data_IF_327510455610
#
_entry.id   IF_327510455610
#
_cell.length_a   1.000
_cell.length_b   1.000
_cell.length_c   1.000
_cell.angle_alpha   90.00
_cell.angle_beta   90.00
_cell.angle_gamma   90.00
#
_symmetry.space_group_name_H-M   'P 1'
#
loop_
_entity.id
_entity.type
_entity.pdbx_description
1 polymer ?
#
# COMPACT_ATOMS: atom_id res chain seq x y z
N UNK A 1 -3.35 5.50 31.21
CA UNK A 1 -4.01 6.38 31.55
C UNK A 1 -3.65 7.38 31.45
N UNK A 2 -2.42 7.68 31.45
CA UNK A 2 -1.59 9.07 31.52
C UNK A 2 -0.99 9.23 30.20
N UNK A 3 -0.38 8.05 29.34
CA UNK A 3 -0.31 8.30 28.11
C UNK A 3 -1.07 8.79 27.15
N UNK A 4 -2.84 8.35 27.28
CA UNK A 4 -3.71 8.75 26.73
C UNK A 4 -4.04 10.54 26.76
N UNK A 5 -3.59 10.50 28.03
CA UNK A 5 -4.10 12.44 28.69
C UNK A 5 -2.60 13.03 27.54
N UNK A 6 -1.61 12.28 27.41
CA UNK A 6 -0.48 12.85 26.81
C UNK A 6 -0.51 13.73 24.91
N UNK A 7 -1.35 12.37 24.31
CA UNK A 7 -1.69 12.18 23.07
C UNK A 7 -3.18 13.26 22.87
N UNK A 8 -4.01 13.09 23.94
CA UNK A 8 -4.54 14.04 23.76
C UNK A 8 -4.31 16.01 23.46
N UNK A 9 -3.43 16.40 23.85
CA UNK A 9 -2.74 17.72 24.52
C UNK A 9 -1.87 17.83 22.60
N UNK A 10 -1.28 16.79 22.68
CA UNK A 10 -0.26 16.76 21.52
C UNK A 10 -1.33 17.10 20.25
N UNK A 11 -2.65 16.38 20.16
CA UNK A 11 -3.26 16.48 19.31
C UNK A 11 -4.01 18.18 19.14
N UNK A 12 -4.13 18.47 20.60
CA UNK A 12 -4.54 19.96 20.11
C UNK A 12 -3.72 20.91 20.16
N UNK A 13 -2.50 20.83 20.48
CA UNK A 13 -1.32 21.51 20.14
C UNK A 13 -1.34 21.65 18.47
N UNK A 14 -1.41 20.27 18.09
CA UNK A 14 -0.79 20.26 16.65
C UNK A 14 -1.97 20.81 15.66
N UNK A 15 -3.41 20.81 16.05
CA UNK A 15 -4.24 21.88 15.45
C UNK A 15 -4.22 22.95 15.59
N UNK A 16 -3.75 23.32 16.58
CA UNK A 16 -3.27 24.90 16.87
C UNK A 16 -2.22 25.15 16.01
N UNK A 17 -1.14 24.68 15.47
CA UNK A 17 -0.11 24.89 14.59
C UNK A 17 0.14 24.46 13.39
N UNK A 18 -1.09 23.82 12.89
CA UNK A 18 -1.90 23.45 12.05
C UNK A 18 -2.90 24.74 11.39
N UNK A 19 -3.77 25.51 12.09
CA UNK A 19 -3.74 26.64 11.81
C UNK A 19 -3.31 28.16 11.77
N UNK A 20 -1.94 27.68 12.30
CA UNK A 20 -1.20 29.24 12.03
C UNK A 20 -0.32 29.13 10.75
N UNK A 21 0.06 27.33 10.45
CA UNK A 21 0.53 27.00 9.35
C UNK A 21 0.31 26.06 9.06
N UNK A 22 -0.69 26.09 7.96
CA UNK A 22 -1.49 24.54 7.10
C UNK A 22 -0.50 24.33 6.08
N UNK A 23 0.66 24.48 5.56
CA UNK A 23 1.55 23.92 5.52
C UNK A 23 2.89 22.77 6.01
N UNK A 24 2.55 23.06 7.33
CA UNK A 24 3.71 22.70 7.92
C UNK A 24 3.39 21.21 8.17
N UNK A 25 4.47 20.09 7.50
CA UNK A 25 4.60 18.94 7.27
C UNK A 25 4.66 17.84 8.74
N UNK A 26 5.66 18.94 9.85
CA UNK A 26 5.52 18.43 10.68
C UNK A 26 4.23 18.78 11.87
N UNK A 27 3.63 19.69 11.47
CA UNK A 27 2.68 19.76 12.39
C UNK A 27 1.21 18.57 11.88
N UNK A 28 1.12 18.05 10.52
CA UNK A 28 0.70 16.87 9.82
C UNK A 28 0.63 15.70 10.64
N UNK A 29 2.24 15.32 10.43
CA UNK A 29 3.05 14.38 10.77
C UNK A 29 2.65 13.81 12.44
N UNK A 30 2.88 14.69 13.04
CA UNK A 30 2.50 14.94 14.60
C UNK A 30 1.19 14.75 15.37
N UNK A 31 0.12 15.18 14.58
CA UNK A 31 -1.33 15.20 14.71
C UNK A 31 -1.46 13.67 14.06
N UNK A 32 -0.95 13.27 12.86
CA UNK A 32 -1.01 11.72 12.46
C UNK A 32 -0.67 11.09 13.38
N UNK A 33 0.38 11.25 14.08
CA UNK A 33 0.77 10.27 15.13
C UNK A 33 0.02 10.04 16.57
N UNK A 34 -0.45 11.61 17.17
CA UNK A 34 -1.88 11.21 18.55
C UNK A 34 -2.52 11.09 17.90
N UNK A 35 -3.30 10.90 16.61
CA UNK A 35 -4.45 10.04 16.03
C UNK A 35 -4.33 8.76 15.96
N UNK A 36 -3.52 8.54 15.48
CA UNK A 36 -3.18 6.47 15.84
C UNK A 36 -3.17 6.14 16.90
N UNK A 37 -2.27 7.06 17.74
CA UNK A 37 -2.23 6.43 19.09
C UNK A 37 -3.41 6.79 19.72
N UNK A 38 -4.32 7.77 19.69
CA UNK A 38 -5.94 7.34 20.05
C UNK A 38 -6.97 6.52 19.72
N UNK A 39 -6.34 5.59 18.82
CA UNK A 39 -7.07 4.61 17.82
C UNK A 39 -7.75 5.49 16.54
N UNK A 40 -7.79 6.45 16.27
CA UNK A 40 -8.63 7.35 15.48
C UNK A 40 -7.92 7.49 14.36
N UNK A 41 -7.78 5.87 13.64
CA UNK A 41 -7.19 5.59 12.50
C UNK A 41 -7.41 6.55 11.02
N UNK A 42 -8.84 6.49 11.09
CA UNK A 42 -8.85 7.20 9.30
C UNK A 42 -8.49 8.64 9.49
N UNK A 43 -8.56 9.08 10.75
CA UNK A 43 -8.15 10.59 10.69
C UNK A 43 -6.37 10.88 10.66
N UNK A 44 -5.68 9.89 11.41
CA UNK A 44 -4.70 9.40 11.57
C UNK A 44 -3.81 9.51 10.44
N UNK A 45 -4.28 8.36 9.53
CA UNK A 45 -3.92 8.44 8.37
C UNK A 45 -4.37 9.21 6.92
N UNK A 46 -5.05 10.40 7.36
CA UNK A 46 -4.95 11.27 6.38
C UNK A 46 -4.45 12.47 6.51
N UNK A 47 -3.81 12.67 7.61
CA UNK A 47 -2.58 13.69 8.55
C UNK A 47 -1.54 13.06 7.68
N UNK A 48 -1.26 11.69 7.96
CA UNK A 48 0.15 11.30 7.71
C UNK A 48 0.45 11.25 5.71
N UNK A 49 -0.47 11.31 5.09
CA UNK A 49 -0.81 11.20 3.65
C UNK A 49 -0.14 13.13 3.66
N UNK A 50 -1.41 13.75 4.61
CA UNK A 50 -0.86 14.99 4.23
C UNK A 50 -0.02 15.47 4.18
N UNK A 51 1.15 15.40 5.37
CA UNK A 51 2.68 14.84 5.86
C UNK A 51 3.62 14.82 4.54
N UNK A 52 2.71 13.49 4.22
CA UNK A 52 4.18 12.97 3.29
C UNK A 52 4.00 13.60 1.73
N UNK A 53 2.75 14.29 1.71
CA UNK A 53 3.08 15.44 0.64
C UNK A 53 3.73 16.59 0.47
N UNK A 54 3.22 16.94 2.04
CA UNK A 54 3.51 18.91 2.06
C UNK A 54 5.51 18.58 2.36
N UNK A 55 5.95 17.28 2.93
CA UNK A 55 7.14 17.01 2.96
C UNK A 55 8.03 16.92 2.08
N UNK A 56 7.04 16.47 0.49
CA UNK A 56 7.96 16.18 -0.63
C UNK A 56 8.66 17.19 -1.22
N UNK A 57 10.27 16.96 -1.14
CA UNK A 57 10.49 18.33 -1.78
C UNK A 57 11.49 19.68 -0.92
N UNK A 58 10.74 18.63 0.22
CA UNK A 58 11.73 19.63 1.45
C UNK A 58 13.32 19.62 1.42
N UNK A 59 14.02 20.09 2.13
CA UNK A 59 15.26 19.75 2.22
C UNK A 59 15.91 18.29 2.69
N UNK A 60 16.46 17.79 1.71
CA UNK A 60 16.57 16.29 1.44
C UNK A 60 17.35 15.87 2.62
N UNK A 61 18.90 16.73 3.18
CA UNK A 61 18.83 16.33 4.63
C UNK A 61 18.04 16.40 5.44
N UNK A 62 16.32 16.22 5.56
CA UNK A 62 15.99 15.83 6.62
C UNK A 62 14.83 14.82 5.84
N UNK A 63 15.67 13.61 7.24
CA UNK A 63 14.69 12.14 6.81
C UNK A 63 13.08 12.04 7.78
N UNK A 64 12.41 13.11 7.78
CA UNK A 64 11.08 13.40 8.01
C UNK A 64 10.06 12.98 6.95
N UNK A 65 10.69 12.68 5.42
CA UNK A 65 9.86 12.24 4.55
C UNK A 65 9.64 10.27 4.43
N UNK A 66 11.11 9.81 4.89
CA UNK A 66 11.47 8.80 5.40
C UNK A 66 10.28 8.27 6.54
N UNK A 67 10.83 9.14 7.62
CA UNK A 67 9.87 8.86 9.05
C UNK A 67 8.36 8.46 9.01
N UNK A 68 7.70 9.50 8.04
CA UNK A 68 6.23 9.79 7.55
C UNK A 68 6.08 8.15 7.25
N UNK A 69 6.60 7.93 6.08
CA UNK A 69 6.59 7.21 5.45
C UNK A 69 6.22 5.61 6.19
N UNK A 70 7.21 5.65 7.11
CA UNK A 70 7.13 4.79 7.82
C UNK A 70 5.77 4.16 8.63
N UNK A 71 5.91 5.16 9.27
CA UNK A 71 4.24 5.19 10.39
C UNK A 71 3.09 5.01 9.46
N UNK A 72 3.26 5.36 7.92
CA UNK A 72 2.03 5.79 7.38
C UNK A 72 1.79 4.20 6.85
N UNK A 73 2.89 3.61 6.38
CA UNK A 73 3.27 2.29 5.28
C UNK A 73 2.20 1.18 6.77
N UNK A 74 3.31 1.53 7.78
CA UNK A 74 2.47 0.32 8.90
C UNK A 74 1.11 0.47 9.28
N UNK A 75 0.71 1.90 9.26
CA UNK A 75 -0.75 2.34 9.71
C UNK A 75 -1.46 1.56 8.34
N UNK A 76 -1.42 1.74 7.28
CA UNK A 76 -1.54 1.17 5.96
C UNK A 76 -1.92 -0.42 5.95
N UNK A 77 -1.03 -0.33 6.63
CA UNK A 77 -0.50 -1.93 6.32
C UNK A 77 -1.87 -3.20 7.28
N UNK A 78 -1.37 -2.27 8.52
CA UNK A 78 -2.03 -3.19 9.04
C UNK A 78 -3.62 -3.17 9.53
N UNK A 79 -4.34 -1.36 8.46
CA UNK A 79 -5.64 -1.67 7.80
C UNK A 79 -5.97 -2.88 6.72
N UNK A 80 -4.81 -2.79 5.55
CA UNK A 80 -5.09 -3.82 4.97
C UNK A 80 -5.32 -5.04 5.30
N UNK A 81 -4.70 -5.70 6.54
CA UNK A 81 -4.33 -6.62 6.86
C UNK A 81 -5.47 -7.35 7.98
N UNK A 82 -5.93 -6.35 8.63
CA UNK A 82 -7.51 -6.67 9.32
C UNK A 82 -8.30 -6.61 8.04
N UNK A 83 -8.78 -6.35 7.32
CA UNK A 83 -9.43 -6.08 6.03
C UNK A 83 -9.34 -7.47 5.07
N UNK A 84 -8.29 -7.92 4.87
CA UNK A 84 -7.72 -9.41 4.22
C UNK A 84 -8.16 -9.89 5.26
N UNK A 85 -8.19 -9.93 6.32
CA UNK A 85 -7.88 -11.41 7.00
C UNK A 85 -9.95 -11.60 7.09
N UNK A 86 -10.46 -10.63 7.53
CA UNK A 86 -11.90 -10.53 7.39
C UNK A 86 -12.44 -11.03 6.00
N UNK A 87 -11.79 -11.01 4.95
CA UNK A 87 -12.19 -11.02 3.89
C UNK A 87 -12.17 -12.16 3.38
N UNK A 88 -10.89 -12.84 3.54
CA UNK A 88 -10.46 -14.07 3.81
C UNK A 88 -11.29 -15.29 4.24
N UNK A 89 -11.64 -15.02 5.50
CA UNK A 89 -12.56 -15.97 6.63
C UNK A 89 -14.19 -15.91 5.67
N UNK A 90 -14.70 -14.39 5.14
CA UNK A 90 -15.80 -14.46 4.41
C UNK A 90 -15.77 -15.28 3.56
N UNK A 91 -14.95 -15.47 2.42
CA UNK A 91 -14.46 -15.94 1.11
C UNK A 91 -14.12 -17.71 1.65
N UNK A 92 -13.68 -17.99 2.65
CA UNK A 92 -13.78 -19.35 2.99
C UNK A 92 -15.35 -19.36 2.79
N UNK A 93 -15.25 -19.27 3.93
CA UNK A 93 -17.13 -19.82 4.48
C UNK A 93 -18.28 -20.10 3.08
N UNK A 94 -18.10 -18.69 2.37
CA UNK A 94 -19.08 -18.65 0.90
C UNK A 94 -18.65 -20.13 0.02
N UNK A 95 -17.09 -20.25 0.04
CA UNK A 95 -16.84 -21.07 -0.68
C UNK A 95 -17.22 -22.79 -0.40
N UNK A 96 -17.30 -22.99 0.77
CA UNK A 96 -17.66 -23.90 1.54
C UNK A 96 -19.70 -24.03 1.54
N UNK A 97 -20.34 -23.07 1.82
CA UNK A 97 -21.24 -22.94 1.80
C UNK A 97 -21.85 -23.05 0.55
N UNK A 98 -21.54 -22.88 -0.76
CA UNK A 98 -21.64 -22.81 -2.46
C UNK A 98 -21.00 -24.57 -2.57
N UNK A 99 -20.00 -25.05 -1.88
CA UNK A 99 -19.71 -26.50 -2.14
C UNK A 99 -21.06 -27.53 -1.69
N UNK A 100 -21.32 -27.15 -0.26
CA UNK A 100 -22.23 -27.93 0.41
C UNK A 100 -24.31 -27.57 -0.64
N UNK A 101 -24.22 -26.97 -1.16
CA UNK A 101 -24.78 -26.16 -1.80
C UNK A 101 -25.32 -26.87 -3.41
N UNK A 102 -24.00 -27.23 -3.77
CA UNK A 102 -24.29 -27.82 -5.33
C UNK A 102 -23.64 -28.95 -4.90
N UNK A 103 -23.27 -30.20 -3.77
CA UNK A 103 -23.44 -31.68 -3.70
C UNK A 103 -25.22 -31.64 -3.53
N UNK A 104 -25.58 -31.04 -2.70
CA UNK A 104 -26.80 -31.04 -2.30
C UNK A 104 -27.63 -30.96 -3.37
N UNK A 105 -27.93 -30.44 -4.43
CA UNK A 105 -28.10 -30.51 -5.41
C UNK A 105 -28.28 -31.22 -6.60
N UNK A 106 -27.29 -31.74 -6.31
CA UNK A 106 -27.04 -33.41 -7.33
C UNK A 106 -27.34 -34.32 -6.68
N UNK A 107 -27.35 -34.62 -5.52
CA UNK A 107 -27.81 -35.35 -4.21
C UNK A 107 -29.35 -35.79 -4.73
N UNK A 108 -30.24 -34.41 -4.71
CA UNK A 108 -31.24 -34.19 -4.92
C UNK A 108 -32.10 -34.99 -6.06
N UNK A 109 -31.23 -34.60 -7.59
CA UNK A 109 -31.41 -35.07 -9.04
C UNK A 109 -30.82 -36.76 -8.93
N UNK A 110 -30.57 -37.00 -8.04
CA UNK A 110 -29.92 -38.88 -8.32
C UNK A 110 -31.36 -39.47 -7.99
N UNK A 111 -32.39 -39.13 -7.50
CA UNK A 111 -33.37 -39.46 -7.40
C UNK A 111 -34.69 -39.87 -8.09
N UNK A 112 -34.60 -38.98 -9.35
CA UNK A 112 -35.40 -38.62 -10.32
C UNK A 112 -34.73 -39.66 -11.77
N UNK A 113 -33.79 -39.65 -11.95
CA UNK A 113 -32.96 -40.55 -13.12
C UNK A 113 -32.55 -41.29 -12.61
N UNK A 114 -32.98 -42.71 -12.70
CA UNK A 114 -31.95 -44.31 -12.76
C UNK A 114 -31.02 -44.50 -14.16
N UNK A 115 -30.65 -43.51 -14.94
CA UNK A 115 -29.72 -44.01 -16.18
C UNK A 115 -28.50 -42.91 -16.30
N UNK A 116 -28.32 -41.51 -16.12
CA UNK A 116 -27.77 -40.79 -16.16
C UNK A 116 -26.21 -40.54 -15.42
N UNK A 117 -25.96 -41.45 -13.80
CA UNK A 117 -25.28 -41.09 -12.75
C UNK A 117 -23.68 -40.79 -13.21
N UNK A 118 -23.21 -41.60 -14.49
CA UNK A 118 -22.06 -41.09 -14.91
C UNK A 118 -21.89 -39.54 -15.65
N UNK A 119 -22.69 -38.96 -16.08
CA UNK A 119 -22.60 -37.76 -16.44
C UNK A 119 -23.06 -36.83 -15.43
N UNK A 120 -23.71 -36.90 -15.04
CA UNK A 120 -24.51 -36.13 -13.90
C UNK A 120 -23.44 -35.62 -12.86
N UNK A 121 -22.56 -36.84 -12.30
CA UNK A 121 -21.39 -37.36 -11.84
C UNK A 121 -19.96 -36.34 -12.49
N UNK A 122 -19.72 -36.04 -13.90
CA UNK A 122 -18.61 -35.31 -14.23
C UNK A 122 -19.05 -33.94 -14.57
N UNK A 123 -20.46 -33.62 -14.31
CA UNK A 123 -20.76 -31.93 -14.42
C UNK A 123 -20.58 -31.91 -13.18
N UNK A 124 -20.85 -32.08 -12.70
CA UNK A 124 -20.37 -32.12 -10.80
C UNK A 124 -19.25 -31.86 -10.33
N UNK A 125 -18.36 -32.45 -10.59
CA UNK A 125 -17.01 -32.64 -10.98
C UNK A 125 -16.05 -31.33 -11.29
N UNK A 126 -16.73 -30.96 -12.95
CA UNK A 126 -16.84 -30.13 -13.44
C UNK A 126 -16.79 -28.26 -12.71
N UNK A 127 -18.20 -28.61 -11.97
CA UNK A 127 -18.85 -27.35 -11.40
C UNK A 127 -17.84 -27.10 -9.93
N UNK A 128 -17.53 -28.21 -9.12
CA UNK A 128 -16.75 -27.99 -7.97
C UNK A 128 -15.32 -27.04 -8.47
N UNK A 129 -14.81 -27.63 -9.62
CA UNK A 129 -13.50 -27.29 -10.14
C UNK A 129 -13.32 -25.89 -10.68
N UNK A 130 -14.57 -25.58 -11.47
CA UNK A 130 -15.13 -24.05 -11.83
C UNK A 130 -14.77 -23.35 -10.39
N UNK A 131 -15.72 -23.54 -9.79
CA UNK A 131 -16.02 -22.74 -7.92
C UNK A 131 -15.11 -22.53 -7.67
N UNK A 132 -14.02 -23.97 -7.10
CA UNK A 132 -12.48 -23.55 -6.92
C UNK A 132 -11.83 -22.78 -7.52
N UNK A 133 -11.98 -22.86 -8.97
CA UNK A 133 -11.31 -21.04 -10.07
C UNK A 133 -11.86 -19.99 -9.47
N UNK A 134 -12.67 -19.89 -9.28
CA UNK A 134 -13.65 -18.59 -8.72
C UNK A 134 -13.13 -18.26 -7.86
N UNK A 135 -12.70 -18.88 -6.70
CA UNK A 135 -12.87 -18.46 -5.18
C UNK A 135 -11.14 -18.40 -5.10
N UNK A 136 -10.18 -18.98 -5.94
CA UNK A 136 -8.68 -18.76 -5.82
C UNK A 136 -8.54 -17.35 -6.80
N UNK A 137 -8.84 -16.84 -7.81
CA UNK A 137 -9.21 -15.65 -8.48
C UNK A 137 -9.80 -14.29 -7.71
N UNK A 138 -10.40 -15.02 -6.71
CA UNK A 138 -10.96 -13.82 -5.68
C UNK A 138 -9.63 -13.97 -4.63
N UNK A 139 -8.79 -15.42 -3.77
CA UNK A 139 -8.19 -14.75 -3.26
C UNK A 139 -6.46 -14.20 -3.66
N UNK A 140 -6.77 -14.58 -4.77
CA UNK A 140 -5.59 -13.94 -5.27
C UNK A 140 -5.36 -12.32 -5.03
N UNK A 141 -6.06 -11.45 -4.86
CA UNK A 141 -6.04 -10.32 -4.75
C UNK A 141 -5.57 -9.88 -3.42
N UNK A 142 -5.76 -10.38 -2.31
CA UNK A 142 -4.90 -10.52 -0.96
C UNK A 142 -4.36 -11.32 -0.82
N UNK A 143 -3.15 -11.68 -1.94
CA UNK A 143 -1.94 -12.61 -1.86
C UNK A 143 -0.94 -11.45 -1.95
N UNK A 144 0.25 -12.10 -1.07
CA UNK A 144 1.47 -11.00 -0.60
C UNK A 144 2.56 -11.24 -2.33
N UNK A 145 2.59 -10.51 -2.87
CA UNK A 145 3.43 -11.02 -4.29
C UNK A 145 4.63 -9.59 -4.54
N UNK A 146 5.39 -10.20 -4.86
CA UNK A 146 6.21 -8.82 -5.24
C UNK A 146 6.08 -7.50 -5.78
N UNK A 147 6.64 -6.83 -5.19
CA UNK A 147 6.20 -5.01 -6.24
C UNK A 147 7.03 -5.53 -7.60
N UNK A 148 6.39 -4.20 -8.27
CA UNK A 148 6.95 -4.66 -9.68
C UNK A 148 8.09 -3.48 -9.91
N UNK A 149 9.18 -3.70 -10.28
CA UNK A 149 10.59 -3.21 -10.65
C UNK A 149 10.48 -1.73 -10.98
N UNK A 150 9.60 -1.59 -12.05
CA UNK A 150 9.09 -0.27 -12.77
C UNK A 150 8.51 0.91 -11.52
N UNK A 151 8.29 0.38 -9.96
CA UNK A 151 7.58 1.47 -9.28
C UNK A 151 8.66 1.45 -8.36
N UNK A 152 10.20 0.86 -8.12
CA UNK A 152 10.98 0.90 -7.30
C UNK A 152 12.56 1.95 -7.94
N UNK A 153 12.75 2.37 -7.13
CA UNK A 153 13.97 3.47 -6.90
C UNK A 153 15.20 2.42 -7.47
N UNK A 154 16.08 2.79 -8.68
CA UNK A 154 17.18 1.98 -8.62
C UNK A 154 18.62 1.77 -7.97
N UNK A 155 18.22 2.98 -6.75
CA UNK A 155 19.52 2.88 -5.43
C UNK A 155 18.95 2.21 -4.32
N UNK A 156 17.85 2.00 -3.82
CA UNK A 156 17.02 1.34 -2.89
C UNK A 156 16.76 0.66 -2.80
N UNK A 157 16.26 -0.12 -4.10
CA UNK A 157 15.10 -1.13 -4.54
C UNK A 157 13.75 -0.90 -3.82
N UNK A 158 13.86 -0.12 -3.59
CA UNK A 158 12.24 0.23 -2.85
C UNK A 158 11.79 0.98 -3.55
N UNK A 159 10.04 0.98 -3.83
CA UNK A 159 9.03 1.65 -3.59
C UNK A 159 9.46 3.30 -3.61
N UNK A 160 9.04 4.13 -4.78
CA UNK A 160 9.00 5.38 -4.58
C UNK A 160 8.76 5.98 -3.82
N UNK A 161 8.91 7.13 -3.07
CA UNK A 161 8.63 8.11 -1.97
C UNK A 161 8.27 9.49 -2.90
N UNK A 162 9.37 10.00 -3.08
CA UNK A 162 9.50 10.83 -3.65
C UNK A 162 9.99 10.94 -5.51
N UNK A 163 9.73 10.34 -6.11
CA UNK A 163 10.21 10.11 -7.66
C UNK A 163 10.80 11.52 -7.85
N UNK A 164 12.06 11.78 -8.29
CA UNK A 164 12.50 12.60 -9.15
C UNK A 164 13.48 11.79 -10.46
N UNK A 165 13.26 12.29 -12.05
CA UNK A 165 13.65 12.02 -12.76
C UNK A 165 14.79 13.03 -13.23
N UNK A 166 15.83 11.93 -13.96
CA UNK A 166 17.02 12.88 -14.18
C UNK A 166 17.17 13.44 -16.07
N UNK A 167 18.04 14.03 -16.86
CA UNK A 167 17.99 14.50 -18.06
C UNK A 167 18.25 13.23 -19.20
N UNK A 168 18.75 12.34 -18.27
CA UNK A 168 19.15 10.80 -18.85
C UNK A 168 17.83 9.81 -19.05
N UNK A 169 16.75 10.33 -18.23
CA UNK A 169 15.50 9.77 -18.49
C UNK A 169 14.93 8.53 -17.23
N UNK A 170 15.99 8.38 -16.56
CA UNK A 170 16.05 7.45 -15.46
C UNK A 170 15.40 8.30 -14.18
N UNK A 171 14.47 7.51 -13.19
CA UNK A 171 14.06 7.67 -12.35
C UNK A 171 14.73 7.36 -10.85
N UNK A 172 14.82 8.05 -10.04
CA UNK A 172 15.04 7.93 -8.87
C UNK A 172 14.52 8.62 -7.44
N UNK A 173 14.78 8.34 -6.14
CA UNK A 173 14.55 8.70 -4.96
C UNK A 173 15.38 10.33 -4.79
N UNK A 174 14.43 10.48 -4.91
CA UNK A 174 15.10 12.06 -3.87
C UNK A 174 16.32 12.37 -3.29
N UNK A 175 15.80 12.33 -2.18
CA UNK A 175 16.85 11.91 -1.31
C UNK A 175 18.00 11.07 -1.38
N UNK A 176 18.11 10.34 -2.16
CA UNK A 176 19.18 9.13 -2.34
C UNK A 176 20.16 9.74 -3.55
N UNK A 177 19.10 10.33 -4.42
CA UNK A 177 20.14 10.83 -6.25
C UNK A 177 21.08 11.79 -5.71
N UNK A 178 20.07 12.98 -4.77
CA UNK A 178 20.89 13.99 -4.21
C UNK A 178 22.19 14.16 -3.34
N UNK A 179 21.81 12.80 -2.06
CA UNK A 179 23.15 12.35 -1.28
C UNK A 179 24.09 12.06 -2.72
N UNK A 180 23.85 11.34 -3.70
CA UNK A 180 24.91 10.61 -4.82
C UNK A 180 25.48 12.27 -5.28
N UNK A 181 24.66 12.30 -5.87
CA UNK A 181 25.28 14.18 -6.47
C UNK A 181 26.17 14.51 -5.44
N UNK A 182 25.55 14.89 -3.83
CA UNK A 182 26.65 15.44 -3.02
C UNK A 182 27.70 14.36 -2.43
N UNK A 183 27.43 13.48 -1.70
CA UNK A 183 28.59 12.81 -1.67
C UNK A 183 29.30 12.33 -2.24
N UNK A 184 29.32 11.93 -3.69
CA UNK A 184 29.80 10.72 -4.82
C UNK A 184 30.12 11.26 -5.56
N UNK A 185 28.92 12.17 -6.90
CA UNK A 185 29.71 12.90 -7.85
C UNK A 185 28.29 13.51 -8.37
N UNK A 186 28.81 14.39 -9.50
CA UNK A 186 28.13 15.29 -10.00
C UNK A 186 27.54 14.61 -11.16
N UNK A 187 27.26 13.19 -11.46
CA UNK A 187 27.22 12.28 -12.54
C UNK A 187 25.63 11.48 -12.43
N UNK A 188 24.97 11.16 -12.97
CA UNK A 188 23.99 10.56 -13.06
C UNK A 188 24.85 8.67 -12.84
N UNK A 189 24.09 7.94 -11.85
CA UNK A 189 24.35 6.89 -11.30
C UNK A 189 24.95 5.44 -12.47
N UNK A 190 24.01 5.71 -13.48
CA UNK A 190 23.81 4.57 -14.17
C UNK A 190 24.48 4.61 -15.46
N UNK A 191 24.39 5.96 -15.76
CA UNK A 191 24.36 6.82 -17.32
C UNK A 191 25.96 7.06 -17.39
N UNK A 192 26.46 7.44 -16.10
CA UNK A 192 27.86 8.15 -15.87
C UNK A 192 27.44 9.80 -16.58
N UNK A 193 26.60 10.14 -16.92
CA UNK A 193 26.50 11.70 -17.71
C UNK A 193 26.43 12.74 -16.67
N UNK A 194 26.77 13.65 -16.80
CA UNK A 194 27.13 14.67 -15.92
C UNK A 194 25.68 15.23 -15.58
N UNK A 195 25.40 15.34 -13.97
CA UNK A 195 24.35 15.67 -13.43
C UNK A 195 24.48 16.72 -12.25
N UNK A 196 23.45 17.81 -12.47
CA UNK A 196 23.40 18.37 -11.21
C UNK A 196 21.90 18.53 -10.63
N UNK A 197 22.03 19.12 -9.73
CA UNK A 197 21.07 18.75 -8.56
C UNK A 197 19.44 19.76 -9.16
N UNK A 198 20.26 21.15 -9.94
CA UNK A 198 18.48 21.49 -10.25
C UNK A 198 17.99 20.84 -11.60
N UNK A 199 19.07 19.87 -12.29
CA UNK A 199 18.35 19.14 -13.03
C UNK A 199 17.45 18.10 -12.63
N UNK A 200 16.89 17.71 -11.80
CA UNK A 200 16.13 16.76 -11.32
C UNK A 200 14.76 17.46 -11.08
N UNK A 201 13.72 16.27 -11.99
CA UNK A 201 12.20 17.21 -12.24
C UNK A 201 11.87 15.49 -11.11
N UNK A 202 10.43 16.44 -10.39
CA UNK A 202 9.78 16.17 -9.93
C UNK A 202 8.90 14.81 -11.05
N UNK A 203 8.76 13.36 -10.69
CA UNK A 203 8.54 12.60 -11.49
C UNK A 203 6.73 12.00 -11.19
N UNK A 204 5.99 13.12 -11.62
CA UNK A 204 4.91 13.35 -10.71
C UNK A 204 4.09 11.76 -11.52
N UNK A 205 4.03 11.38 -12.58
CA UNK A 205 3.46 10.05 -13.32
C UNK A 205 3.77 8.65 -12.75
N UNK A 206 5.19 8.72 -12.49
CA UNK A 206 5.36 7.73 -11.38
C UNK A 206 4.97 8.02 -9.83
N UNK A 207 4.99 8.72 -9.25
CA UNK A 207 4.19 9.11 -8.33
C UNK A 207 2.96 8.71 -8.06
N UNK A 208 2.07 8.92 -9.66
CA UNK A 208 0.69 8.52 -9.31
C UNK A 208 0.50 7.04 -9.93
N UNK A 209 1.55 6.78 -10.40
CA UNK A 209 1.44 5.34 -10.56
C UNK A 209 1.95 4.17 -9.21
N UNK A 210 2.58 4.71 -8.27
CA UNK A 210 2.67 4.03 -7.01
C UNK A 210 1.49 4.77 -6.20
N UNK A 211 0.86 5.54 -5.97
CA UNK A 211 -0.44 5.75 -5.51
C UNK A 211 -1.47 4.68 -6.01
N UNK A 212 -1.89 4.67 -7.33
CA UNK A 212 -2.53 3.75 -8.20
C UNK A 212 -2.22 2.11 -7.50
N UNK A 213 -1.44 1.62 -7.71
CA UNK A 213 -0.62 0.50 -7.23
C UNK A 213 -0.73 0.25 -5.60
N UNK A 214 -0.59 1.13 -4.77
CA UNK A 214 -0.87 1.13 -3.28
C UNK A 214 -2.38 0.87 -2.58
N UNK A 215 -3.19 1.41 -3.56
CA UNK A 215 -4.35 2.00 -3.21
C UNK A 215 -5.09 0.28 -3.95
N UNK A 216 -4.96 -0.55 -4.89
CA UNK A 216 -4.84 -1.73 -4.98
C UNK A 216 -4.70 -2.80 -4.42
N UNK A 217 -3.02 -2.58 -3.68
CA UNK A 217 -2.51 -3.59 -3.29
C UNK A 217 -1.83 -3.04 -1.29
N UNK A 218 -2.90 -3.17 -0.96
CA UNK A 218 -1.92 -2.70 0.37
C UNK A 218 -1.23 -3.43 1.30
N UNK A 219 -1.21 -4.30 0.69
CA UNK A 219 0.00 -5.82 1.44
C UNK A 219 1.62 -4.72 0.48
N UNK A 220 1.16 -3.81 -0.35
CA UNK A 220 2.86 -3.31 -0.56
C UNK A 220 3.04 -2.30 0.06
N UNK A 221 2.24 -1.88 1.38
CA UNK A 221 2.98 -0.88 2.62
C UNK A 221 4.08 -1.61 3.36
N UNK A 222 3.89 -3.31 3.50
CA UNK A 222 5.07 -3.34 4.28
C UNK A 222 6.07 -3.47 4.09
N UNK A 223 6.49 -3.06 5.71
CA UNK A 223 8.08 -2.74 5.61
C UNK A 223 8.69 -3.52 6.17
N UNK A 224 9.98 -4.04 5.96
CA UNK A 224 10.80 -5.19 6.93
C UNK A 224 11.62 -5.04 7.32
#
# INVERSE_FOLDING_TARGET
MLILREWAKVEDDCRKAIQLDKTSAKGHYMLGLALMQRKEHAEGIRELEKALDLGRGADPKSNIVDEIWQELAKAKYLEWEHASTKRSWELQNLKEACEIALKQKYSLDDYETEGFVDEASATLIDQLKTLESVFQIAQDADTLQEVPDYLCCKITLDLFRDPVITPSGLTYERSVIMEHISKVGKFDPITREALDEDQLIPNLAIKEAVQAFLSKHGWAYRTD
#
